data_IF_016571731096
#
_entry.id   IF_016571731096
#
_cell.length_a   1.000
_cell.length_b   1.000
_cell.length_c   1.000
_cell.angle_alpha   90.00
_cell.angle_beta   90.00
_cell.angle_gamma   90.00
#
_symmetry.space_group_name_H-M   'P 1'
#
loop_
_entity.id
_entity.type
_entity.pdbx_description
1 polymer ?
#
# COMPACT_ATOMS: atom_id res chain seq x y z
N UNK A 1 -1.43 -0.90 -10.23
CA UNK A 1 -0.54 -2.56 -10.01
C UNK A 1 0.40 -2.34 -8.72
N UNK A 2 0.12 -3.77 -8.30
CA UNK A 2 0.69 -4.10 -6.97
C UNK A 2 2.30 -4.41 -7.17
N UNK A 3 3.24 -3.65 -6.99
CA UNK A 3 4.96 -4.15 -6.75
C UNK A 3 5.29 -3.91 -5.54
N UNK A 4 6.50 -4.24 -5.49
CA UNK A 4 7.38 -4.31 -4.10
C UNK A 4 8.40 -2.65 -4.37
N UNK A 5 7.75 -1.43 -5.30
CA UNK A 5 8.63 -0.43 -4.61
C UNK A 5 9.89 -0.21 -5.67
N UNK A 6 10.84 -1.73 -5.75
CA UNK A 6 12.20 -1.48 -5.54
C UNK A 6 12.25 -0.54 -7.27
N UNK A 7 12.07 -0.26 -8.14
CA UNK A 7 12.83 0.21 -9.25
C UNK A 7 11.58 1.79 -9.29
N UNK A 8 10.73 1.87 -8.73
CA UNK A 8 9.85 3.51 -8.29
C UNK A 8 11.04 3.69 -7.55
N UNK A 9 11.45 3.62 -6.26
CA UNK A 9 12.07 4.24 -5.12
C UNK A 9 13.83 4.41 -6.08
N UNK A 10 14.25 3.54 -6.73
CA UNK A 10 15.49 4.02 -7.51
C UNK A 10 15.11 4.95 -8.49
N UNK A 11 14.06 5.25 -9.18
CA UNK A 11 13.95 6.31 -9.96
C UNK A 11 13.87 7.43 -9.20
N UNK A 12 12.91 7.87 -8.02
CA UNK A 12 12.44 8.66 -6.87
C UNK A 12 13.89 9.09 -6.56
N UNK A 13 14.62 8.13 -6.18
CA UNK A 13 16.27 8.84 -5.56
C UNK A 13 16.73 9.14 -6.76
N UNK A 14 16.60 8.69 -7.71
CA UNK A 14 17.53 9.60 -8.84
C UNK A 14 16.94 10.76 -9.69
N UNK A 15 15.89 11.02 -9.32
CA UNK A 15 14.87 12.26 -9.45
C UNK A 15 15.12 13.15 -8.47
N UNK A 16 15.56 13.01 -7.26
CA UNK A 16 15.83 13.96 -6.20
C UNK A 16 13.90 13.97 -6.03
N UNK A 17 13.12 12.84 -6.14
CA UNK A 17 11.78 13.07 -5.25
C UNK A 17 11.56 11.93 -4.34
N UNK A 18 10.23 12.24 -3.22
CA UNK A 18 10.08 11.32 -2.46
C UNK A 18 9.06 10.38 -3.26
N UNK A 19 8.65 8.70 -2.19
CA UNK A 19 7.11 8.31 -2.97
C UNK A 19 6.58 8.21 -1.64
N UNK A 20 5.02 9.08 -1.37
CA UNK A 20 4.50 9.02 0.10
C UNK A 20 4.57 7.48 0.01
N UNK A 21 3.88 7.38 1.98
CA UNK A 21 3.68 6.28 2.31
C UNK A 21 1.95 6.97 2.97
N UNK A 22 1.19 6.65 2.86
CA UNK A 22 0.06 7.02 3.72
C UNK A 22 -0.93 5.64 4.46
N UNK A 23 -0.96 5.56 5.60
CA UNK A 23 -1.83 4.55 6.27
C UNK A 23 -3.02 4.34 6.15
N UNK A 24 -3.30 3.26 6.01
CA UNK A 24 -4.64 2.71 5.68
C UNK A 24 -5.10 1.64 7.11
N UNK A 25 -6.28 2.20 7.43
CA UNK A 25 -7.29 1.74 8.27
C UNK A 25 -8.64 1.18 7.73
N UNK A 26 -9.10 1.38 6.03
CA UNK A 26 -10.53 0.62 6.31
C UNK A 26 -10.93 0.78 4.55
N UNK A 27 -11.88 0.98 3.80
CA UNK A 27 -12.13 0.86 2.52
C UNK A 27 -12.01 2.14 2.37
N UNK A 28 -12.74 3.15 2.76
CA UNK A 28 -12.59 4.30 2.77
C UNK A 28 -11.28 4.86 2.12
N UNK A 29 -10.51 5.11 3.42
CA UNK A 29 -9.02 5.49 3.13
C UNK A 29 -8.27 5.29 2.50
N UNK A 30 -8.46 3.72 1.87
CA UNK A 30 -8.08 2.89 0.91
C UNK A 30 -8.02 3.71 -0.56
N UNK A 31 -9.42 3.56 -0.75
CA UNK A 31 -10.41 4.25 -1.77
C UNK A 31 -9.92 5.41 -2.22
N UNK A 32 -9.79 6.53 -1.19
CA UNK A 32 -9.81 7.81 -1.81
C UNK A 32 -8.03 8.21 -1.80
N UNK A 33 -7.35 7.19 -1.27
CA UNK A 33 -5.99 6.93 -1.75
C UNK A 33 -5.38 6.96 -2.87
N UNK A 34 -6.12 5.62 -3.45
CA UNK A 34 -5.60 5.14 -4.34
C UNK A 34 -5.94 6.03 -5.65
N UNK A 35 -7.21 6.61 -5.61
CA UNK A 35 -8.28 7.53 -6.53
C UNK A 35 -6.83 8.71 -6.91
N UNK A 36 -6.82 9.17 -5.90
CA UNK A 36 -5.75 10.85 -6.00
C UNK A 36 -4.76 10.49 -6.45
N UNK A 37 -4.15 9.35 -5.85
CA UNK A 37 -2.83 9.17 -6.51
C UNK A 37 -2.85 8.61 -8.02
N UNK A 38 -3.69 7.86 -8.38
CA UNK A 38 -3.92 7.69 -9.85
C UNK A 38 -3.91 9.11 -10.63
N UNK A 39 -5.28 10.00 -9.76
CA UNK A 39 -4.76 11.09 -10.61
C UNK A 39 -3.91 12.12 -11.11
N UNK A 40 -2.90 11.85 -9.81
CA UNK A 40 -1.70 12.70 -9.70
C UNK A 40 -0.62 11.66 -11.03
N UNK A 41 -1.13 10.36 -10.95
CA UNK A 41 -0.12 9.71 -12.14
C UNK A 41 1.08 9.60 -11.05
N UNK A 42 1.01 9.22 -9.37
CA UNK A 42 2.38 8.88 -8.84
C UNK A 42 2.04 7.65 -7.66
N UNK A 43 3.11 6.96 -7.94
CA UNK A 43 2.92 5.74 -6.97
C UNK A 43 2.76 6.02 -5.84
N UNK A 44 2.50 5.25 -5.29
CA UNK A 44 2.18 5.35 -3.62
C UNK A 44 2.63 4.32 -2.57
N UNK A 45 3.13 4.17 -1.42
CA UNK A 45 2.83 3.23 -0.33
C UNK A 45 1.75 3.13 0.33
N UNK A 46 1.40 2.10 0.47
CA UNK A 46 -0.03 1.41 1.62
C UNK A 46 0.73 1.10 2.97
N UNK A 47 1.38 2.17 3.95
CA UNK A 47 1.28 1.05 4.91
C UNK A 47 0.32 1.13 5.99
N UNK A 48 0.00 -0.50 6.33
CA UNK A 48 -0.87 -0.40 7.28
C UNK A 48 -0.33 -1.23 9.01
N UNK A 49 -0.40 -0.95 10.07
CA UNK A 49 -0.19 -1.03 10.80
C UNK A 49 -0.85 -3.14 11.89
N UNK A 50 0.26 -3.71 12.57
CA UNK A 50 -0.57 -4.49 13.47
C UNK A 50 -2.14 -4.42 13.66
N UNK A 51 -2.15 -3.37 14.30
CA UNK A 51 -3.63 -2.83 14.39
C UNK A 51 -4.67 -2.87 13.84
N UNK A 52 -4.49 -2.12 12.40
CA UNK A 52 -4.89 -2.10 11.20
C UNK A 52 -5.44 -3.16 10.54
N UNK A 53 -4.65 -4.26 10.50
CA UNK A 53 -4.58 -5.84 10.41
C UNK A 53 -5.82 -6.32 10.93
N UNK A 54 -5.62 -6.13 12.40
CA UNK A 54 -6.61 -7.12 12.98
C UNK A 54 -8.29 -6.10 13.01
N UNK A 55 -8.42 -4.61 12.97
CA UNK A 55 -9.15 -3.81 12.58
C UNK A 55 -10.05 -4.43 11.89
N UNK A 56 -9.62 -4.62 10.30
CA UNK A 56 -9.61 -5.01 9.20
C UNK A 56 -9.97 -6.46 9.14
N UNK A 57 -9.54 -7.32 9.36
CA UNK A 57 -9.91 -8.70 9.81
C UNK A 57 -8.80 -10.05 9.27
N UNK A 58 -7.53 -9.25 9.43
CA UNK A 58 -6.45 -10.10 8.94
C UNK A 58 -5.57 -9.44 7.85
N UNK A 59 -4.57 -10.16 7.54
CA UNK A 59 -3.52 -10.04 6.63
C UNK A 59 -4.33 -10.40 4.98
N UNK A 60 -4.88 -11.33 5.00
CA UNK A 60 -5.50 -11.95 3.54
C UNK A 60 -6.49 -10.36 3.45
N UNK A 61 -7.80 -10.60 4.04
CA UNK A 61 -8.70 -9.18 4.44
C UNK A 61 -7.59 -8.13 3.53
N UNK A 62 -6.75 -7.56 4.24
CA UNK A 62 -6.06 -6.42 3.93
C UNK A 62 -5.66 -6.43 2.34
N UNK A 63 -5.12 -7.85 2.25
CA UNK A 63 -4.31 -7.45 0.72
C UNK A 63 -5.49 -7.97 -0.35
N UNK A 64 -6.51 -8.56 -0.09
CA UNK A 64 -7.84 -8.50 -0.71
C UNK A 64 -8.79 -7.29 -1.15
N UNK A 65 -8.41 -6.22 0.13
CA UNK A 65 -9.03 -4.91 -0.11
C UNK A 65 -8.65 -4.28 -0.82
N UNK A 66 -7.58 -4.20 -1.05
CA UNK A 66 -6.38 -3.59 -1.50
C UNK A 66 -6.39 -3.72 -3.44
N UNK A 67 -6.18 -5.27 -3.31
CA UNK A 67 -6.28 -6.07 -4.84
C UNK A 67 -7.63 -5.49 -5.68
N UNK A 68 -8.78 -5.82 -4.61
CA UNK A 68 -10.09 -5.75 -5.27
C UNK A 68 -10.37 -3.62 -6.06
N UNK A 69 -10.05 -3.47 -4.58
CA UNK A 69 -10.06 -1.55 -5.37
C UNK A 69 -9.15 -1.23 -6.17
N UNK A 70 -7.72 -1.77 -6.45
CA UNK A 70 -6.49 -1.35 -7.66
C UNK A 70 -7.64 -1.99 -9.38
N UNK A 71 -8.23 -3.21 -8.91
CA UNK A 71 -9.19 -3.98 -9.87
C UNK A 71 -10.30 -2.78 -10.75
N UNK A 72 -11.31 -2.74 -9.35
CA UNK A 72 -12.47 -1.86 -9.75
C UNK A 72 -12.33 -0.42 -9.94
N UNK A 73 -10.86 -0.21 -9.51
CA UNK A 73 -10.92 1.33 -9.50
C UNK A 73 -9.96 1.82 -11.09
N UNK A 74 -9.32 0.30 -11.78
CA UNK A 74 -8.13 0.46 -12.41
C UNK A 74 -6.74 1.28 -12.35
N UNK A 75 -6.72 1.14 -11.05
CA UNK A 75 -5.63 1.77 -11.06
C UNK A 75 -4.26 1.23 -11.86
N UNK A 76 -3.60 2.06 -12.41
CA UNK A 76 -2.83 1.87 -13.04
C UNK A 76 -0.84 1.78 -12.91
N UNK A 77 -0.81 2.50 -11.56
CA UNK A 77 0.27 3.41 -10.79
C UNK A 77 0.68 2.43 -9.97
N UNK A 78 1.80 2.65 -9.80
CA UNK A 78 2.56 1.36 -8.84
C UNK A 78 2.06 1.67 -7.39
N UNK A 79 1.58 0.47 -6.93
CA UNK A 79 1.30 0.47 -5.70
C UNK A 79 1.82 -0.40 -4.48
N UNK A 80 2.31 -0.45 -3.31
CA UNK A 80 2.97 -1.55 -2.50
C UNK A 80 2.25 -1.40 -1.03
N UNK A 81 2.13 -2.34 -0.63
CA UNK A 81 1.64 -2.54 0.55
C UNK A 81 2.66 -3.17 1.76
N UNK A 82 2.70 -2.33 2.86
CA UNK A 82 3.92 -2.82 3.48
C UNK A 82 3.63 -2.87 4.99
N UNK A 83 3.91 -3.57 5.51
CA UNK A 83 3.59 -4.03 7.03
C UNK A 83 4.30 -2.88 7.86
N UNK A 84 3.53 -1.94 8.72
CA UNK A 84 4.42 -0.70 9.30
C UNK A 84 4.52 -1.17 10.98
N UNK A 85 5.44 -0.77 11.43
CA UNK A 85 5.91 -1.56 12.79
C UNK A 85 5.56 -2.55 13.44
N UNK A 86 6.15 -3.38 12.47
CA UNK A 86 6.32 -4.79 12.93
C UNK A 86 6.75 -5.00 14.00
N UNK A 87 6.10 -5.70 14.80
CA UNK A 87 6.66 -5.73 16.33
C UNK A 87 7.23 -7.34 16.65
N UNK A 88 7.45 -8.30 15.57
CA UNK A 88 8.23 -9.53 15.69
C UNK A 88 8.43 -10.37 13.97
N UNK A 89 9.31 -11.18 14.35
CA UNK A 89 9.52 -11.73 13.08
C UNK A 89 8.97 -12.58 12.13
N UNK A 90 8.00 -13.15 13.58
CA UNK A 90 6.62 -13.80 12.95
C UNK A 90 5.01 -13.08 12.44
N UNK A 91 5.57 -11.84 12.53
CA UNK A 91 4.77 -10.41 11.94
C UNK A 91 5.08 -10.27 10.70
N UNK A 92 6.18 -10.62 10.58
CA UNK A 92 6.55 -10.06 8.81
C UNK A 92 6.77 -11.26 8.57
N UNK A 93 6.84 -12.49 8.80
CA UNK A 93 6.88 -13.70 8.15
C UNK A 93 5.07 -13.91 7.80
N UNK A 94 4.32 -13.53 8.42
CA UNK A 94 2.63 -13.97 8.33
C UNK A 94 2.38 -12.32 7.01
N UNK A 95 2.67 -11.42 7.19
CA UNK A 95 3.05 -10.12 5.99
C UNK A 95 3.64 -10.53 4.74
N UNK A 96 4.61 -11.66 4.29
CA UNK A 96 5.23 -12.02 3.13
C UNK A 96 4.18 -12.83 2.50
#
# INVERSE_FOLDING_TARGET
MLTNMREELLKAYKNNKAIPQFNINNLEWTRFILEECEKQNYPVILGVSEGAIEYMGGYITVVNLVKSLIEDLKISIPVSIHLDHGSSIESCIKAI
#
